data_IF_167887266820
#
_entry.id   IF_167887266820
#
_cell.length_a   1.000
_cell.length_b   1.000
_cell.length_c   1.000
_cell.angle_alpha   90.00
_cell.angle_beta   90.00
_cell.angle_gamma   90.00
#
_symmetry.space_group_name_H-M   'P 1'
#
loop_
_entity.id
_entity.type
_entity.pdbx_description
1 polymer ?
#
# COMPACT_ATOMS: atom_id res chain seq x y z
N UNK A 1 24.85 -54.84 -45.28
CA UNK A 1 25.12 -54.78 -46.03
C UNK A 1 23.95 -54.51 -47.41
N UNK A 2 23.54 -53.11 -47.83
CA UNK A 2 22.30 -52.82 -49.06
C UNK A 2 21.18 -52.48 -48.46
N UNK A 3 20.78 -51.52 -48.01
CA UNK A 3 19.30 -50.20 -48.45
C UNK A 3 19.26 -50.00 -49.86
N UNK A 4 17.76 -49.78 -50.27
CA UNK A 4 17.29 -48.35 -50.16
C UNK A 4 15.75 -48.54 -49.54
N UNK A 5 15.96 -47.38 -49.18
CA UNK A 5 14.70 -46.63 -48.32
C UNK A 5 13.35 -46.22 -50.05
N UNK A 6 12.49 -46.03 -49.18
CA UNK A 6 11.47 -45.02 -49.25
C UNK A 6 9.62 -45.13 -49.38
N UNK A 7 9.07 -45.31 -48.49
CA UNK A 7 8.28 -43.63 -48.08
C UNK A 7 7.01 -43.69 -48.50
N UNK A 8 6.06 -43.08 -47.69
CA UNK A 8 4.25 -42.34 -48.05
C UNK A 8 3.52 -43.15 -47.78
N UNK A 9 2.87 -43.37 -46.32
CA UNK A 9 1.90 -43.24 -45.84
C UNK A 9 0.24 -43.13 -46.63
N UNK A 10 -0.80 -43.34 -46.08
CA UNK A 10 -2.07 -43.88 -46.13
C UNK A 10 -2.76 -42.65 -46.52
N UNK A 11 -3.70 -42.72 -47.17
CA UNK A 11 -4.70 -41.89 -47.26
C UNK A 11 -6.30 -42.53 -47.68
N UNK A 12 -7.06 -42.23 -46.50
CA UNK A 12 -8.44 -42.69 -46.59
C UNK A 12 -9.48 -41.53 -46.96
N UNK A 13 -9.94 -41.38 -47.80
CA UNK A 13 -10.72 -40.31 -47.57
C UNK A 13 -12.66 -40.86 -47.97
N UNK A 14 -13.35 -41.12 -47.18
CA UNK A 14 -14.77 -41.53 -47.64
C UNK A 14 -15.97 -40.39 -46.61
N UNK A 15 -16.71 -39.50 -47.71
CA UNK A 15 -17.49 -38.61 -47.40
C UNK A 15 -19.05 -39.46 -46.99
N UNK A 16 -19.25 -38.98 -45.58
CA UNK A 16 -21.07 -38.97 -45.28
C UNK A 16 -21.59 -37.57 -44.55
N UNK A 17 -22.39 -37.96 -45.09
CA UNK A 17 -23.53 -36.67 -45.22
C UNK A 17 -24.14 -37.08 -44.05
N UNK A 18 -24.88 -36.36 -42.84
CA UNK A 18 -26.11 -36.45 -41.93
C UNK A 18 -26.70 -35.17 -41.81
N UNK A 19 -27.59 -35.06 -41.92
CA UNK A 19 -28.95 -33.70 -41.32
C UNK A 19 -28.58 -34.28 -40.00
N UNK A 20 -29.10 -33.01 -39.16
CA UNK A 20 -29.77 -32.77 -37.63
C UNK A 20 -30.47 -32.14 -37.73
N UNK A 21 -31.89 -32.45 -37.39
CA UNK A 21 -32.80 -31.93 -36.50
C UNK A 21 -33.15 -32.00 -35.31
N UNK A 22 -33.30 -30.82 -34.55
CA UNK A 22 -33.93 -31.06 -33.49
C UNK A 22 -33.39 -31.10 -32.59
N UNK A 23 -32.85 -30.66 -31.23
CA UNK A 23 -33.65 -30.32 -29.64
C UNK A 23 -33.01 -29.19 -28.97
N UNK A 24 -33.61 -28.16 -28.37
CA UNK A 24 -33.11 -27.64 -27.75
C UNK A 24 -33.70 -28.44 -26.34
N UNK A 25 -32.30 -28.11 -25.22
CA UNK A 25 -32.78 -28.39 -23.56
C UNK A 25 -31.20 -27.90 -22.96
N UNK A 26 -31.58 -26.79 -21.96
CA UNK A 26 -30.42 -26.19 -20.98
C UNK A 26 -29.83 -26.58 -20.29
N UNK A 27 -28.52 -27.26 -20.61
CA UNK A 27 -27.04 -27.68 -19.99
C UNK A 27 -26.99 -26.42 -19.01
N UNK A 28 -27.29 -26.57 -18.05
CA UNK A 28 -26.34 -25.71 -16.40
C UNK A 28 -25.13 -25.91 -16.31
N UNK A 29 -23.76 -25.57 -16.55
CA UNK A 29 -22.83 -25.87 -16.55
C UNK A 29 -22.17 -25.39 -15.17
N UNK A 30 -22.07 -27.31 -14.60
CA UNK A 30 -21.53 -27.46 -12.80
C UNK A 30 -19.62 -26.94 -12.80
N UNK A 31 -19.76 -25.32 -12.28
CA UNK A 31 -18.86 -25.26 -11.89
C UNK A 31 -18.03 -26.12 -10.67
N UNK A 32 -16.99 -26.11 -10.48
CA UNK A 32 -16.40 -27.33 -9.49
C UNK A 32 -15.91 -26.10 -8.66
N UNK A 33 -16.35 -26.85 -7.17
CA UNK A 33 -15.77 -26.21 -5.95
C UNK A 33 -14.83 -26.66 -5.59
N UNK A 34 -13.84 -25.46 -5.40
CA UNK A 34 -12.82 -25.71 -4.53
C UNK A 34 -13.48 -25.45 -3.50
N UNK A 35 -13.25 -26.50 -2.34
CA UNK A 35 -13.87 -26.91 -1.09
C UNK A 35 -12.43 -26.43 -0.05
N UNK A 36 -12.34 -25.51 0.95
CA UNK A 36 -11.79 -25.40 1.56
C UNK A 36 -12.54 -25.31 3.04
N UNK A 37 -12.42 -26.55 3.93
CA UNK A 37 -12.96 -26.51 5.18
C UNK A 37 -12.30 -25.66 5.84
N UNK A 38 -12.90 -24.58 6.48
CA UNK A 38 -12.56 -24.11 7.83
C UNK A 38 -14.40 -24.06 8.79
N UNK A 39 -14.69 -24.76 9.58
CA UNK A 39 -15.55 -24.94 10.54
C UNK A 39 -16.01 -23.84 10.69
N UNK A 40 -17.48 -23.87 10.58
CA UNK A 40 -18.25 -22.76 11.26
C UNK A 40 -18.13 -21.20 11.27
N UNK A 41 -18.66 -20.85 10.63
CA UNK A 41 -20.41 -20.16 10.28
C UNK A 41 -20.15 -19.44 9.30
N UNK A 42 -21.39 -19.13 8.11
CA UNK A 42 -21.81 -19.16 7.10
C UNK A 42 -22.06 -16.95 6.99
N UNK A 43 -20.58 -17.16 6.33
CA UNK A 43 -20.20 -15.15 5.88
C UNK A 43 -21.18 -15.23 4.41
N UNK A 44 -22.50 -14.80 4.60
CA UNK A 44 -22.84 -14.28 3.02
C UNK A 44 -22.08 -13.36 3.08
N UNK A 45 -20.95 -12.76 1.85
CA UNK A 45 -20.82 -12.38 1.19
C UNK A 45 -22.09 -11.11 0.22
N UNK A 46 -22.77 -10.11 1.09
CA UNK A 46 -23.19 -9.09 0.18
C UNK A 46 -22.11 -8.24 0.06
N UNK A 47 -21.98 -8.05 -1.53
CA UNK A 47 -21.42 -7.07 -2.54
C UNK A 47 -21.05 -5.93 -1.79
N UNK A 48 -19.63 -5.88 -1.39
CA UNK A 48 -18.78 -5.07 -1.44
C UNK A 48 -19.02 -4.92 -3.52
N UNK A 49 -19.02 -3.89 -4.18
CA UNK A 49 -18.20 -3.93 -5.61
C UNK A 49 -16.55 -4.10 -5.64
N UNK A 50 -16.83 -5.34 -6.22
CA UNK A 50 -15.50 -5.83 -6.62
C UNK A 50 -15.73 -5.52 -7.87
N UNK A 51 -14.93 -4.94 -8.43
CA UNK A 51 -14.54 -4.46 -9.50
C UNK A 51 -13.85 -5.43 -10.10
N UNK A 52 -14.70 -6.06 -10.94
CA UNK A 52 -14.38 -7.75 -11.19
C UNK A 52 -12.99 -7.52 -11.97
N UNK A 53 -12.40 -8.83 -11.57
CA UNK A 53 -11.21 -9.55 -12.11
C UNK A 53 -11.15 -9.06 -13.87
N UNK A 54 -12.22 -8.88 -14.38
CA UNK A 54 -11.45 -9.07 -15.87
C UNK A 54 -11.69 -7.64 -16.71
N UNK A 55 -11.57 -6.12 -16.18
CA UNK A 55 -11.74 -5.08 -17.17
C UNK A 55 -11.19 -4.22 -16.26
N UNK A 56 -9.94 -4.11 -15.58
CA UNK A 56 -9.47 -2.76 -15.50
C UNK A 56 -8.33 -2.06 -16.22
N UNK A 57 -8.84 -1.06 -17.06
CA UNK A 57 -9.13 0.18 -18.05
C UNK A 57 -7.37 0.20 -17.98
N UNK A 58 -6.78 0.14 -19.45
CA UNK A 58 -5.52 0.91 -19.30
C UNK A 58 -4.99 2.13 -18.53
N UNK A 59 -3.90 2.25 -18.59
CA UNK A 59 -3.55 3.38 -17.46
C UNK A 59 -3.77 4.56 -18.63
N UNK A 60 -4.33 5.84 -18.92
CA UNK A 60 -3.87 6.83 -19.48
C UNK A 60 -2.51 7.36 -19.17
N UNK A 61 -1.53 7.42 -19.73
CA UNK A 61 -0.22 7.69 -19.54
C UNK A 61 -0.11 9.36 -19.61
N UNK A 62 -0.71 9.81 -20.69
CA UNK A 62 -0.55 11.50 -20.98
C UNK A 62 -1.22 11.69 -19.66
N UNK A 63 -2.47 11.29 -19.51
CA UNK A 63 -3.01 11.90 -17.81
C UNK A 63 -2.15 11.83 -16.35
N UNK A 64 -1.31 10.40 -16.89
CA UNK A 64 -0.66 9.91 -15.76
C UNK A 64 0.15 10.97 -15.43
N UNK A 65 1.26 11.53 -16.75
CA UNK A 65 2.54 12.35 -16.88
C UNK A 65 2.22 13.66 -16.19
N UNK A 66 0.64 13.98 -17.07
CA UNK A 66 -0.10 15.68 -16.81
C UNK A 66 0.20 16.08 -14.53
N UNK A 67 -0.42 14.88 -14.44
CA UNK A 67 -0.68 14.51 -12.61
C UNK A 67 0.84 14.56 -12.06
N UNK A 68 1.90 13.77 -12.50
CA UNK A 68 3.05 13.95 -11.92
C UNK A 68 3.87 15.38 -12.25
N UNK A 69 3.76 16.04 -13.13
CA UNK A 69 3.78 17.47 -13.08
C UNK A 69 3.35 18.16 -12.31
N UNK A 70 1.93 18.09 -12.30
CA UNK A 70 0.94 18.86 -11.22
C UNK A 70 1.77 18.52 -9.69
N UNK A 71 1.61 17.45 -9.85
CA UNK A 71 2.68 16.98 -8.37
C UNK A 71 4.12 17.61 -7.61
N UNK A 72 4.35 17.52 -9.03
CA UNK A 72 6.01 18.21 -8.56
C UNK A 72 5.60 19.59 -8.25
N UNK A 73 5.03 20.39 -8.49
CA UNK A 73 4.69 21.69 -7.80
C UNK A 73 5.49 22.69 -8.10
N UNK A 74 5.75 22.93 -9.74
CA UNK A 74 7.20 23.47 -10.41
C UNK A 74 8.19 23.62 -9.50
N UNK A 75 8.89 22.03 -9.40
CA UNK A 75 10.38 21.87 -9.07
C UNK A 75 10.98 22.12 -10.82
N UNK A 76 12.13 22.96 -10.23
CA UNK A 76 12.97 23.81 -11.32
C UNK A 76 14.10 22.71 -11.05
N UNK A 77 14.39 22.14 -10.33
CA UNK A 77 15.78 21.23 -9.87
C UNK A 77 16.12 19.94 -10.61
N UNK A 78 14.80 19.57 -11.01
CA UNK A 78 14.98 18.24 -12.05
C UNK A 78 14.84 17.16 -11.16
N UNK A 79 14.50 17.26 -9.70
CA UNK A 79 14.50 16.08 -8.59
C UNK A 79 13.03 15.45 -8.81
N UNK A 80 12.21 16.17 -9.20
CA UNK A 80 10.34 15.76 -9.09
C UNK A 80 9.95 16.26 -10.29
N UNK A 81 9.38 15.88 -11.18
CA UNK A 81 8.75 14.45 -10.79
C UNK A 81 10.10 13.20 -10.97
N UNK A 82 10.01 12.21 -10.71
CA UNK A 82 11.28 11.00 -10.65
C UNK A 82 11.23 10.31 -12.50
N UNK A 83 12.21 10.90 -13.32
CA UNK A 83 12.43 10.62 -14.35
C UNK A 83 12.41 9.08 -14.83
N UNK A 84 11.76 8.46 -15.84
CA UNK A 84 11.82 7.01 -16.04
C UNK A 84 11.07 6.27 -15.38
N UNK A 85 10.46 7.00 -14.58
CA UNK A 85 9.68 5.75 -13.46
C UNK A 85 8.52 5.21 -14.43
N UNK A 86 8.50 3.88 -14.46
CA UNK A 86 7.57 2.98 -14.93
C UNK A 86 5.88 3.18 -15.11
N UNK A 87 5.47 3.02 -16.18
CA UNK A 87 3.84 3.20 -16.00
C UNK A 87 3.10 1.84 -14.97
N UNK A 88 2.53 2.21 -14.16
CA UNK A 88 1.95 2.16 -13.36
C UNK A 88 0.56 0.99 -13.91
N UNK A 89 1.22 -0.32 -13.38
CA UNK A 89 -0.74 -1.28 -13.85
C UNK A 89 -2.16 -0.47 -13.66
N UNK A 90 -2.92 -1.10 -14.66
CA UNK A 90 -4.11 -0.56 -13.99
C UNK A 90 -5.20 -1.17 -13.03
N UNK A 91 -5.50 0.25 -12.25
CA UNK A 91 -5.99 0.02 -10.68
C UNK A 91 -5.00 1.20 -10.11
N UNK A 92 -4.12 1.76 -10.45
CA UNK A 92 -3.54 2.28 -10.00
C UNK A 92 -3.77 3.73 -8.98
N UNK A 93 -3.37 3.89 -8.07
CA UNK A 93 -4.20 4.76 -7.23
C UNK A 93 -3.71 6.13 -6.97
N UNK A 94 -1.91 6.42 -7.17
CA UNK A 94 -1.46 7.58 -7.48
C UNK A 94 -0.81 7.87 -8.95
N UNK A 95 -0.61 9.09 -8.83
CA UNK A 95 -1.15 9.61 -8.58
C UNK A 95 -2.59 10.59 -8.89
N UNK A 96 -3.49 9.56 -9.63
CA UNK A 96 -5.06 9.69 -9.76
C UNK A 96 -5.60 10.25 -8.72
N UNK A 97 -5.34 9.95 -7.39
CA UNK A 97 -6.57 10.05 -5.96
C UNK A 97 -5.20 10.55 -4.90
N UNK A 98 -5.44 11.12 -3.83
CA UNK A 98 -4.80 11.15 -2.69
C UNK A 98 -5.15 10.59 -1.77
N UNK A 99 -4.50 9.76 -1.08
CA UNK A 99 -4.85 8.94 -0.04
C UNK A 99 -5.14 9.75 1.47
N UNK A 100 -6.07 9.66 1.72
CA UNK A 100 -6.05 10.15 3.41
C UNK A 100 -6.43 9.25 3.94
N UNK A 101 -5.50 8.93 5.46
CA UNK A 101 -5.96 7.99 6.61
C UNK A 101 -5.63 8.08 7.58
N UNK A 102 -6.05 7.51 8.93
CA UNK A 102 -5.73 7.50 9.96
C UNK A 102 -4.82 6.20 10.46
N UNK A 103 -3.73 6.66 11.23
CA UNK A 103 -3.05 5.84 11.84
C UNK A 103 -3.06 5.26 12.89
N UNK A 104 -2.77 4.10 13.11
CA UNK A 104 -2.77 3.53 14.87
C UNK A 104 -2.75 1.82 14.95
N UNK A 105 -3.03 1.42 16.10
CA UNK A 105 -3.11 0.40 16.45
C UNK A 105 -4.43 -0.10 18.05
N UNK A 106 -5.70 -0.50 17.47
CA UNK A 106 -6.69 -0.95 18.18
C UNK A 106 -6.66 -1.50 19.30
N UNK A 107 -5.37 -1.65 19.95
CA UNK A 107 -4.82 -2.04 21.35
C UNK A 107 -4.86 -0.88 22.33
N UNK A 108 -4.39 0.36 21.77
CA UNK A 108 -3.50 1.57 22.32
C UNK A 108 -3.98 2.89 21.62
N UNK A 109 -4.80 3.69 22.73
CA UNK A 109 -5.47 5.00 22.79
C UNK A 109 -4.09 5.62 22.57
N UNK A 110 -2.92 5.74 22.69
CA UNK A 110 -1.97 6.65 22.42
C UNK A 110 -0.94 6.23 21.24
N UNK A 111 -1.38 5.21 20.62
CA UNK A 111 -0.69 4.67 18.81
C UNK A 111 -1.46 5.63 17.79
N UNK A 112 -2.13 6.17 17.88
CA UNK A 112 -2.77 6.99 16.62
C UNK A 112 -4.45 7.35 17.02
N UNK A 113 -4.77 8.23 15.94
CA UNK A 113 -6.67 8.40 15.87
C UNK A 113 -7.22 6.97 15.35
N UNK A 114 -6.48 6.31 14.55
CA UNK A 114 -7.18 4.74 14.13
C UNK A 114 -7.76 4.22 15.87
N UNK A 115 -6.53 3.89 16.65
CA UNK A 115 -7.30 3.55 17.90
C UNK A 115 -7.59 4.18 18.92
N UNK A 116 -7.75 5.49 19.00
CA UNK A 116 -8.22 6.59 19.69
C UNK A 116 -9.41 6.69 20.14
N UNK A 117 -10.41 6.09 19.06
CA UNK A 117 -11.78 6.31 19.07
C UNK A 117 -12.54 4.76 18.50
N UNK A 118 -13.82 5.38 19.03
CA UNK A 118 -14.81 3.94 19.02
C UNK A 118 -15.10 4.52 17.30
N UNK A 119 -15.25 3.40 16.59
CA UNK A 119 -15.15 3.33 14.80
C UNK A 119 -15.98 3.65 14.35
N UNK A 120 -17.26 4.21 14.88
CA UNK A 120 -18.21 5.41 14.01
C UNK A 120 -17.23 6.76 14.39
N UNK A 121 -16.76 7.14 15.84
CA UNK A 121 -16.81 8.62 16.51
C UNK A 121 -15.19 8.32 15.17
N UNK A 122 -14.46 7.81 15.26
CA UNK A 122 -12.87 6.77 14.02
C UNK A 122 -13.56 8.08 12.68
N UNK A 123 -14.52 7.51 12.31
CA UNK A 123 -14.67 7.73 10.75
C UNK A 123 -15.65 9.05 10.26
N UNK A 124 -16.41 9.67 11.47
CA UNK A 124 -16.74 10.75 11.58
C UNK A 124 -15.36 12.00 11.35
N UNK A 125 -14.52 11.52 12.03
CA UNK A 125 -13.13 12.47 11.84
C UNK A 125 -12.80 12.41 11.06
N UNK A 126 -12.54 11.52 10.59
CA UNK A 126 -11.15 10.91 8.99
C UNK A 126 -12.51 11.68 7.86
N UNK A 127 -13.76 11.22 7.76
CA UNK A 127 -14.78 11.80 6.89
C UNK A 127 -14.64 13.25 6.80
N UNK A 128 -14.45 14.23 8.39
CA UNK A 128 -14.16 15.62 7.93
C UNK A 128 -12.98 16.17 7.55
N UNK A 129 -11.51 15.09 7.78
CA UNK A 129 -10.41 15.78 7.22
C UNK A 129 -10.52 15.48 5.49
N UNK A 130 -11.34 14.05 5.05
CA UNK A 130 -11.21 14.00 3.49
C UNK A 130 -12.24 14.93 3.11
N UNK A 131 -13.51 15.53 3.59
CA UNK A 131 -13.82 16.81 3.41
C UNK A 131 -13.28 18.28 3.21
N UNK A 132 -12.11 17.88 3.91
CA UNK A 132 -10.83 19.06 3.97
C UNK A 132 -10.51 19.52 2.70
N UNK A 133 -10.14 18.56 2.76
CA UNK A 133 -9.06 17.60 1.38
C UNK A 133 -9.65 17.89 -0.19
N UNK A 134 -11.04 17.22 -0.20
CA UNK A 134 -11.06 17.46 -1.30
C UNK A 134 -11.71 19.31 -1.53
N UNK A 135 -12.08 19.93 -0.54
CA UNK A 135 -12.57 21.21 -0.48
C UNK A 135 -10.83 22.01 -1.78
N UNK A 136 -9.66 21.45 -1.11
CA UNK A 136 -8.48 22.24 -1.00
C UNK A 136 -7.97 22.44 -2.48
N UNK A 137 -8.20 20.86 -3.08
CA UNK A 137 -7.77 20.22 -4.02
C UNK A 137 -8.47 19.43 -4.82
N UNK A 138 -9.75 19.92 -4.80
CA UNK A 138 -11.06 19.54 -6.13
C UNK A 138 -10.82 18.43 -7.28
N UNK A 139 -9.43 18.92 -7.71
CA UNK A 139 -9.03 18.46 -8.90
C UNK A 139 -8.31 17.04 -8.40
N UNK A 140 -8.10 16.80 -7.15
CA UNK A 140 -7.31 15.29 -7.34
C UNK A 140 -8.21 14.46 -5.84
N UNK A 141 -8.97 13.53 -6.16
CA UNK A 141 -10.24 13.14 -5.48
C UNK A 141 -9.28 12.30 -4.61
N UNK A 142 -10.14 11.94 -3.70
CA UNK A 142 -9.58 11.50 -2.12
C UNK A 142 -9.96 9.69 -2.25
N UNK A 143 -8.99 9.19 -1.73
CA UNK A 143 -9.00 7.98 -1.26
C UNK A 143 -8.44 7.47 -0.14
N UNK A 144 -9.83 7.37 0.42
CA UNK A 144 -9.76 7.00 2.17
C UNK A 144 -9.33 5.71 2.43
N UNK A 145 -8.23 5.72 3.56
CA UNK A 145 -7.90 4.45 4.19
C UNK A 145 -7.71 4.62 5.99
N UNK A 146 -7.53 3.10 5.97
CA UNK A 146 -6.95 3.13 7.38
C UNK A 146 -5.31 2.28 7.45
N UNK A 147 -4.59 2.66 7.85
CA UNK A 147 -3.35 2.30 8.12
C UNK A 147 -2.80 1.87 10.24
N UNK A 148 -2.62 0.43 10.04
CA UNK A 148 -2.82 -0.52 11.28
C UNK A 148 -1.37 -1.15 11.41
N UNK A 149 -1.47 -0.77 12.47
CA UNK A 149 0.31 -1.72 12.86
C UNK A 149 -0.17 -2.76 13.08
N UNK A 150 0.31 -3.41 12.44
CA UNK A 150 0.11 -4.78 12.19
C UNK A 150 1.22 -6.16 13.17
N UNK A 151 2.56 -5.06 13.27
CA UNK A 151 3.78 -5.49 13.89
C UNK A 151 4.02 -4.16 14.71
N UNK A 152 3.94 -4.43 16.30
CA UNK A 152 4.44 -2.99 16.89
C UNK A 152 6.02 -3.37 17.74
N UNK A 153 7.01 -2.54 17.50
CA UNK A 153 8.51 -2.88 17.72
C UNK A 153 7.85 -2.77 19.65
N UNK A 154 8.62 -3.47 20.84
CA UNK A 154 8.35 -3.39 21.90
C UNK A 154 9.19 -2.79 22.72
N UNK A 155 9.36 -2.43 23.99
CA UNK A 155 10.00 -1.84 24.82
C UNK A 155 10.56 -2.95 25.99
N UNK A 156 10.10 -4.28 26.02
CA UNK A 156 10.22 -5.66 26.17
C UNK A 156 10.29 -6.66 25.28
N UNK A 157 10.95 -7.52 26.17
CA UNK A 157 11.49 -8.95 25.22
C UNK A 157 10.48 -10.01 25.36
N UNK A 158 9.73 -10.36 23.86
CA UNK A 158 8.78 -11.29 23.45
C UNK A 158 9.68 -12.42 23.85
N UNK A 159 8.80 -14.04 23.37
CA UNK A 159 8.90 -15.22 23.80
C UNK A 159 10.48 -15.82 22.62
N UNK A 160 10.13 -15.06 21.85
CA UNK A 160 11.47 -15.01 20.70
C UNK A 160 12.58 -13.99 21.07
N UNK A 161 12.82 -13.36 22.16
CA UNK A 161 13.66 -12.20 21.93
C UNK A 161 13.79 -11.55 20.97
N UNK A 162 12.72 -11.07 20.30
CA UNK A 162 12.45 -10.19 18.99
C UNK A 162 11.94 -8.75 19.51
N UNK A 163 11.43 -8.48 20.92
CA UNK A 163 10.89 -6.98 20.97
C UNK A 163 9.70 -6.40 20.24
N UNK A 164 9.45 -7.36 19.49
CA UNK A 164 7.93 -7.36 18.71
C UNK A 164 6.69 -7.90 18.93
N UNK A 165 5.66 -7.35 19.37
CA UNK A 165 4.36 -7.63 19.17
C UNK A 165 3.64 -7.77 18.12
N UNK A 166 3.30 -9.04 17.56
CA UNK A 166 2.81 -9.41 16.50
C UNK A 166 1.14 -9.25 16.82
N UNK A 167 0.54 -8.50 16.08
CA UNK A 167 -1.18 -8.81 16.20
C UNK A 167 -1.50 -10.07 15.52
N UNK A 168 -2.52 -10.27 16.31
CA UNK A 168 -3.03 -11.59 15.81
C UNK A 168 -4.05 -11.57 15.29
N UNK A 169 -4.58 -12.46 13.81
CA UNK A 169 -5.32 -12.21 12.95
C UNK A 169 -6.40 -11.44 13.12
N UNK A 170 -7.28 -12.25 13.69
CA UNK A 170 -8.28 -11.18 14.61
C UNK A 170 -8.47 -9.91 14.76
N UNK A 171 -7.27 -9.45 14.92
CA UNK A 171 -7.22 -7.80 15.21
C UNK A 171 -7.00 -7.13 13.92
N UNK A 172 -6.35 -8.15 12.58
CA UNK A 172 -6.41 -7.44 11.09
C UNK A 172 -7.80 -7.41 10.81
N UNK A 173 -8.27 -8.59 10.74
CA UNK A 173 -9.86 -9.18 10.49
C UNK A 173 -10.73 -7.50 10.96
N UNK A 174 -10.54 -6.95 12.37
CA UNK A 174 -11.31 -5.87 12.93
C UNK A 174 -11.27 -4.61 12.34
N UNK A 175 -9.45 -4.55 11.76
CA UNK A 175 -9.93 -3.35 10.76
C UNK A 175 -9.77 -3.27 9.55
N UNK A 176 -9.87 -4.45 9.05
CA UNK A 176 -11.05 -5.10 7.82
C UNK A 176 -11.96 -4.45 7.86
N UNK A 177 -12.78 -4.95 8.90
CA UNK A 177 -14.57 -4.70 9.35
C UNK A 177 -14.77 -3.58 9.82
N UNK A 178 -13.41 -2.48 10.20
CA UNK A 178 -14.34 -1.20 10.37
C UNK A 178 -13.60 -0.79 9.16
N UNK A 179 -12.47 -0.88 8.07
CA UNK A 179 -12.69 -0.62 6.33
C UNK A 179 -14.10 -0.58 6.14
N UNK A 180 -14.64 -1.66 6.01
CA UNK A 180 -16.25 -1.96 5.41
C UNK A 180 -16.78 -1.02 5.73
N UNK A 181 -16.37 -0.23 7.17
CA UNK A 181 -18.07 0.56 7.39
C UNK A 181 -18.12 1.58 6.11
N UNK A 182 -17.32 2.28 5.12
CA UNK A 182 -17.09 2.93 4.34
C UNK A 182 -16.72 2.20 2.96
N UNK A 183 -17.65 2.53 1.92
CA UNK A 183 -17.16 2.25 0.64
C UNK A 183 -15.68 2.15 0.22
N UNK A 184 -15.32 1.58 -0.06
CA UNK A 184 -13.96 1.86 -1.01
C UNK A 184 -12.83 2.37 -0.16
N UNK A 185 -12.96 1.46 0.73
CA UNK A 185 -11.57 2.11 1.94
C UNK A 185 -10.69 0.87 1.90
N UNK A 186 -9.61 1.66 1.65
CA UNK A 186 -8.08 0.75 1.59
C UNK A 186 -7.47 0.49 3.02
N UNK A 187 -6.54 -0.38 3.22
CA UNK A 187 -6.21 -0.68 4.51
C UNK A 187 -4.62 -1.19 4.14
N UNK A 188 -3.89 -0.30 5.21
CA UNK A 188 -2.21 -0.55 5.23
C UNK A 188 -2.16 -1.48 6.21
N UNK A 189 -1.17 -2.13 6.29
CA UNK A 189 -0.51 -3.47 7.15
C UNK A 189 0.52 -2.71 7.49
N UNK A 190 0.83 -2.20 8.84
CA UNK A 190 2.61 -1.65 9.39
C UNK A 190 3.37 -2.60 10.13
N UNK A 191 4.64 -2.69 9.65
CA UNK A 191 5.02 -3.46 10.25
C UNK A 191 6.78 -2.59 11.02
N UNK A 192 6.94 -2.87 12.03
CA UNK A 192 7.76 -2.47 12.77
C UNK A 192 8.56 -3.30 13.28
N UNK A 193 9.70 -3.55 13.00
CA UNK A 193 10.42 -5.13 12.95
C UNK A 193 10.83 -5.41 14.12
N UNK A 194 11.57 -4.60 15.13
CA UNK A 194 12.36 -4.34 16.25
C UNK A 194 13.80 -5.52 15.84
N UNK A 195 14.02 -6.70 16.34
CA UNK A 195 15.14 -7.14 16.38
C UNK A 195 15.16 -8.55 15.60
N UNK A 196 13.58 -8.67 14.81
CA UNK A 196 13.29 -9.25 13.89
C UNK A 196 13.74 -8.67 12.00
N UNK A 197 13.71 -9.11 10.75
CA UNK A 197 13.71 -8.88 9.88
C UNK A 197 12.10 -8.66 8.86
N UNK A 198 12.53 -8.16 7.54
CA UNK A 198 11.28 -7.64 7.10
C UNK A 198 11.09 -9.14 6.55
N UNK A 199 12.26 -10.15 6.18
CA UNK A 199 11.70 -11.62 5.63
C UNK A 199 11.19 -12.32 6.35
N UNK A 200 11.67 -12.06 7.37
CA UNK A 200 11.00 -12.76 8.85
C UNK A 200 8.97 -12.52 8.96
N UNK A 201 9.00 -11.13 8.70
CA UNK A 201 7.40 -10.75 9.07
C UNK A 201 6.20 -10.72 8.04
N UNK A 202 7.10 -10.62 6.95
CA UNK A 202 6.27 -10.13 5.73
C UNK A 202 5.04 -11.35 5.87
N UNK A 203 5.82 -12.87 5.75
CA UNK A 203 4.99 -14.17 5.57
C UNK A 203 3.55 -13.91 6.26
N UNK A 204 3.45 -13.42 7.79
CA UNK A 204 2.47 -13.52 8.33
C UNK A 204 1.60 -12.67 8.48
N UNK A 205 1.48 -11.77 7.11
CA UNK A 205 0.19 -10.97 7.13
C UNK A 205 0.25 -11.17 5.36
N UNK A 206 1.10 -12.39 4.69
CA UNK A 206 0.73 -12.44 2.88
C UNK A 206 -0.30 -12.59 2.76
N UNK A 207 -1.42 -13.54 3.82
CA UNK A 207 -2.59 -13.72 2.95
C UNK A 207 -3.60 -12.17 2.75
N UNK A 208 -3.06 -11.58 3.70
CA UNK A 208 -3.97 -9.91 3.84
C UNK A 208 -3.52 -9.35 2.59
N UNK A 209 -1.96 -9.52 2.42
CA UNK A 209 -1.65 -8.90 0.79
C UNK A 209 -1.99 -9.20 -0.32
N UNK A 210 -2.94 -10.57 -0.12
CA UNK A 210 -3.74 -11.09 -1.57
C UNK A 210 -5.07 -10.43 -2.05
N UNK A 211 -5.73 -9.23 -0.85
CA UNK A 211 -6.59 -8.51 -0.92
C UNK A 211 -6.17 -7.69 -2.09
N UNK A 212 -7.16 -6.94 -2.88
CA UNK A 212 -6.93 -6.16 -3.42
C UNK A 212 -6.80 -4.62 -3.23
N UNK A 213 -7.59 -4.38 -1.98
CA UNK A 213 -7.37 -2.87 -0.88
C UNK A 213 -6.50 -3.15 0.34
N UNK A 214 -5.67 -3.85 0.17
CA UNK A 214 -4.44 -4.74 1.18
C UNK A 214 -3.63 -3.76 0.98
N UNK A 215 -3.02 -2.85 1.25
CA UNK A 215 -1.10 -2.38 1.53
C UNK A 215 -0.10 -2.46 2.22
N UNK A 216 0.71 -1.72 2.27
CA UNK A 216 1.97 -1.81 3.39
C UNK A 216 2.75 -0.80 3.42
N UNK A 217 2.82 -0.54 4.93
CA UNK A 217 3.45 0.50 5.13
C UNK A 217 4.73 -0.79 6.03
N UNK A 218 6.12 0.43 6.24
CA UNK A 218 7.41 -0.35 6.82
C UNK A 218 7.65 1.16 7.77
N UNK A 219 8.47 0.71 8.59
CA UNK A 219 9.03 1.38 9.81
C UNK A 219 10.48 1.31 9.72
N UNK A 220 11.26 2.19 9.19
CA UNK A 220 12.48 1.69 8.94
C UNK A 220 13.02 3.00 10.83
N UNK A 221 12.56 3.25 11.50
CA UNK A 221 12.87 3.67 12.64
C UNK A 221 13.15 2.44 13.36
N UNK A 222 12.44 1.20 13.46
CA UNK A 222 12.73 -0.01 14.35
C UNK A 222 13.27 -0.98 13.37
N UNK A 223 13.79 -1.22 12.50
CA UNK A 223 15.07 -1.87 11.61
C UNK A 223 16.22 -1.94 12.28
N UNK A 224 16.31 -2.62 13.51
CA UNK A 224 17.22 -2.82 14.55
C UNK A 224 18.24 -3.48 14.41
N UNK A 225 19.21 -3.32 12.95
CA UNK A 225 20.07 -4.60 12.67
C UNK A 225 21.19 -4.24 13.70
N UNK A 226 21.60 -3.73 14.37
CA UNK A 226 23.13 -4.15 15.05
C UNK A 226 22.77 -4.35 16.61
N UNK A 227 21.44 -5.05 16.90
CA UNK A 227 20.78 -5.46 18.34
C UNK A 227 20.39 -4.39 19.56
N UNK A 228 20.84 -3.50 18.48
CA UNK A 228 20.51 -2.32 19.43
C UNK A 228 18.47 -2.59 19.96
N UNK A 229 18.25 -2.15 21.14
CA UNK A 229 17.17 -2.27 21.79
C UNK A 229 15.81 -0.77 20.85
N UNK A 230 15.09 -1.39 20.34
CA UNK A 230 14.11 -0.15 19.53
C UNK A 230 13.73 0.68 20.67
N UNK A 231 13.88 2.21 19.98
CA UNK A 231 13.47 3.39 20.55
C UNK A 231 14.77 3.91 21.16
N UNK A 232 16.50 3.30 21.50
CA UNK A 232 17.00 3.37 22.09
C UNK A 232 17.83 4.28 20.86
N UNK A 233 17.88 4.08 19.81
CA UNK A 233 18.11 4.99 18.62
C UNK A 233 17.19 4.90 17.29
N UNK A 234 17.30 5.60 16.43
CA UNK A 234 16.65 5.38 15.19
C UNK A 234 17.45 4.28 14.41
N UNK A 235 16.16 3.32 13.96
CA UNK A 235 17.09 1.98 13.28
C UNK A 235 16.99 2.58 11.66
N UNK A 236 17.62 1.44 10.60
CA UNK A 236 17.49 2.18 9.45
C UNK A 236 17.11 0.29 8.06
N UNK A 237 16.82 1.13 7.14
CA UNK A 237 16.75 0.14 6.15
C UNK A 237 17.37 0.44 4.57
N UNK A 238 18.46 -0.42 4.42
CA UNK A 238 18.95 -0.14 3.28
C UNK A 238 17.78 -0.46 1.52
N UNK A 239 18.53 0.03 0.64
CA UNK A 239 17.26 -0.50 -0.33
C UNK A 239 17.41 -1.61 -0.99
N UNK A 240 18.20 -2.47 -0.42
CA UNK A 240 18.38 -3.82 -0.29
C UNK A 240 17.00 -4.55 0.20
N UNK A 241 16.37 -4.08 1.25
CA UNK A 241 15.36 -4.43 2.15
C UNK A 241 14.12 -3.75 1.49
N UNK A 242 14.45 -2.17 1.55
CA UNK A 242 13.39 -2.51 0.07
C UNK A 242 12.48 -2.91 -1.17
N UNK A 243 14.19 -3.07 -1.74
CA UNK A 243 13.99 -3.97 -3.09
C UNK A 243 13.48 -5.12 -3.24
N UNK A 244 14.09 -6.21 -1.41
CA UNK A 244 12.84 -7.37 -1.86
C UNK A 244 11.68 -7.19 -1.21
N UNK A 245 10.88 -6.25 -0.60
CA UNK A 245 9.99 -6.16 -0.40
C UNK A 245 9.02 -5.48 -1.65
N UNK A 246 9.57 -5.02 -1.85
CA UNK A 246 9.14 -4.40 -3.48
C UNK A 246 8.85 -5.68 -4.42
N UNK A 247 9.56 -6.38 -4.71
CA UNK A 247 9.79 -7.75 -5.22
C UNK A 247 8.65 -8.37 -5.07
N UNK A 248 8.16 -8.79 -3.88
CA UNK A 248 7.39 -9.93 -2.77
C UNK A 248 5.88 -9.01 -3.30
N UNK A 249 5.80 -7.29 -3.09
CA UNK A 249 4.68 -7.19 -3.54
C UNK A 249 4.74 -7.35 -4.56
N UNK A 250 5.44 -7.40 -5.76
CA UNK A 250 5.15 -7.87 -7.18
C UNK A 250 4.52 -8.45 -7.84
N UNK A 251 5.68 -9.63 -6.80
CA UNK A 251 5.33 -11.59 -7.37
C UNK A 251 3.59 -11.51 -6.58
N UNK A 252 2.97 -10.79 -5.61
CA UNK A 252 1.90 -11.52 -5.37
C UNK A 252 0.64 -10.66 -6.64
N UNK A 253 1.32 -9.81 -6.31
CA UNK A 253 0.19 -9.02 -7.41
C UNK A 253 0.44 -9.63 -8.57
N UNK A 254 1.50 -10.22 -8.95
CA UNK A 254 1.54 -10.64 -10.62
C UNK A 254 0.92 -12.00 -10.21
N UNK A 255 0.72 -13.21 -9.61
CA UNK A 255 -0.06 -14.40 -9.34
C UNK A 255 -1.20 -14.43 -8.97
N UNK A 256 -1.63 -13.05 -7.83
CA UNK A 256 -3.30 -12.94 -7.97
C UNK A 256 -4.26 -11.91 -8.49
N UNK A 257 -3.10 -11.50 -9.97
CA UNK A 257 -3.83 -10.50 -10.61
C UNK A 257 -4.32 -9.18 -9.97
N UNK A 258 -3.43 -8.59 -9.09
CA UNK A 258 -4.55 -7.55 -8.43
C UNK A 258 -3.76 -6.23 -9.03
N UNK A 259 -4.58 -5.12 -8.56
CA UNK A 259 -4.46 -3.61 -8.63
C UNK A 259 -2.51 -3.38 -7.89
N UNK A 260 -1.98 -2.24 -8.25
CA UNK A 260 -0.49 -2.23 -7.83
C UNK A 260 -0.30 -2.05 -6.28
N UNK A 261 0.16 -2.31 -5.61
CA UNK A 261 0.43 -2.25 -4.36
C UNK A 261 0.95 -0.54 -4.03
N UNK A 262 0.30 0.04 -3.36
CA UNK A 262 1.18 1.51 -2.59
C UNK A 262 1.96 0.62 -1.28
N UNK A 263 3.12 1.03 -1.41
CA UNK A 263 4.22 0.33 -0.21
C UNK A 263 4.61 1.99 0.48
N UNK A 264 4.47 2.34 1.67
CA UNK A 264 4.73 3.27 2.32
C UNK A 264 5.95 3.40 3.06
N UNK A 265 6.64 3.94 2.90
CA UNK A 265 7.81 3.90 3.73
C UNK A 265 8.47 5.39 4.64
N UNK A 266 8.17 4.69 5.94
CA UNK A 266 8.39 6.02 6.98
C UNK A 266 9.46 6.58 7.22
N UNK A 267 9.88 7.87 7.05
CA UNK A 267 10.74 8.41 7.00
C UNK A 267 10.88 10.09 7.45
N UNK A 268 12.08 10.22 9.01
CA UNK A 268 12.30 11.39 9.37
C UNK A 268 13.31 11.89 9.71
N UNK A 269 14.74 10.69 9.18
CA UNK A 269 16.16 11.12 9.13
C UNK A 269 16.68 10.92 7.79
N UNK A 270 17.47 11.39 7.66
CA UNK A 270 18.21 10.45 6.20
C UNK A 270 18.80 9.25 6.58
N UNK A 271 19.31 8.91 7.75
CA UNK A 271 19.81 7.37 7.95
C UNK A 271 18.69 6.46 8.18
N UNK A 272 17.66 6.54 7.96
CA UNK A 272 16.78 5.39 7.89
C UNK A 272 16.49 5.28 6.47
N UNK A 273 16.80 5.79 5.66
CA UNK A 273 17.08 4.78 4.21
C UNK A 273 18.39 5.20 3.86
N UNK A 274 19.26 3.93 3.84
CA UNK A 274 20.46 4.17 3.13
C UNK A 274 20.29 3.96 1.18
N UNK A 275 21.24 4.26 0.48
CA UNK A 275 21.24 3.89 -0.79
C UNK A 275 19.96 4.25 -1.61
N UNK A 276 19.06 4.86 -1.31
CA UNK A 276 17.77 5.26 -2.14
C UNK A 276 17.76 5.51 -3.25
N UNK A 277 19.15 5.75 -4.10
CA UNK A 277 19.31 5.52 -5.69
C UNK A 277 18.73 4.30 -6.51
N UNK A 278 19.40 3.05 -5.57
CA UNK A 278 18.96 2.17 -5.56
C UNK A 278 17.59 0.75 -5.84
N UNK A 279 16.61 2.11 -5.05
CA UNK A 279 15.30 2.03 -5.14
C UNK A 279 14.97 1.24 -6.42
N UNK A 280 14.67 0.12 -6.61
CA UNK A 280 14.11 -0.37 -8.10
C UNK A 280 12.10 0.07 -8.31
N UNK A 281 11.95 0.77 -9.02
CA UNK A 281 10.54 0.94 -9.19
C UNK A 281 10.13 0.00 -10.01
N UNK A 282 8.77 -0.16 -9.92
CA UNK A 282 7.93 -1.42 -10.69
C UNK A 282 6.69 -1.08 -11.32
N UNK A 283 5.97 -1.49 -11.90
CA UNK A 283 4.76 -1.14 -12.50
C UNK A 283 3.72 -1.32 -11.02
N UNK A 284 3.78 -3.16 -10.38
CA UNK A 284 3.35 -3.35 -9.54
C UNK A 284 3.07 -2.86 -8.51
N UNK A 285 4.07 -1.87 -8.23
CA UNK A 285 4.45 -1.76 -6.86
C UNK A 285 4.10 0.21 -6.93
N UNK A 286 3.49 1.32 -6.20
CA UNK A 286 3.64 2.73 -5.53
C UNK A 286 4.37 3.21 -4.95
N UNK A 287 5.48 3.62 -4.71
CA UNK A 287 6.64 3.64 -3.55
C UNK A 287 6.17 5.11 -2.97
N UNK A 288 5.89 5.42 -1.13
CA UNK A 288 5.41 6.93 -1.31
C UNK A 288 6.88 6.71 -0.03
N UNK A 289 7.95 7.87 -0.32
CA UNK A 289 8.21 7.95 0.94
C UNK A 289 7.77 9.07 1.85
N UNK A 290 7.45 8.62 3.01
CA UNK A 290 6.51 9.48 4.09
C UNK A 290 7.15 10.27 4.86
N UNK A 291 6.79 11.95 5.13
CA UNK A 291 7.66 11.99 5.92
C UNK A 291 7.10 12.05 7.39
N UNK A 292 7.41 11.30 8.39
CA UNK A 292 6.80 10.99 9.25
C UNK A 292 7.41 11.55 10.54
N UNK A 293 7.65 12.42 10.44
CA UNK A 293 8.27 13.62 12.02
C UNK A 293 7.67 14.18 12.41
N UNK A 294 7.41 14.37 13.63
CA UNK A 294 6.43 15.26 14.32
C UNK A 294 7.42 16.59 14.82
N UNK A 295 6.32 17.48 15.07
CA UNK A 295 7.05 19.14 15.32
C UNK A 295 6.50 20.09 14.80
N UNK A 296 6.67 21.63 15.19
CA UNK A 296 5.82 22.62 14.70
C UNK A 296 6.38 22.58 13.12
N UNK A 297 5.21 23.51 12.42
CA UNK A 297 5.42 23.71 10.88
C UNK A 297 6.58 23.62 10.24
N UNK A 298 7.94 24.64 10.87
CA UNK A 298 9.01 24.98 10.19
C UNK A 298 9.59 24.01 10.24
N UNK A 299 9.78 23.06 11.22
CA UNK A 299 10.70 21.97 11.29
C UNK A 299 10.25 20.76 9.94
N UNK A 300 8.71 20.33 10.73
CA UNK A 300 8.05 19.33 9.63
C UNK A 300 8.69 20.19 7.99
N UNK A 301 8.43 20.93 7.53
CA UNK A 301 9.03 21.60 6.55
C UNK A 301 10.50 21.56 6.59
N UNK A 302 11.35 21.83 7.28
CA UNK A 302 12.77 21.51 6.91
C UNK A 302 13.04 19.72 7.02
N UNK A 303 12.39 18.94 7.46
CA UNK A 303 12.27 17.45 7.30
C UNK A 303 11.85 16.80 6.02
N UNK A 304 10.94 17.56 5.19
CA UNK A 304 10.57 17.74 4.22
C UNK A 304 11.46 17.47 3.47
N UNK A 305 12.05 18.83 3.07
CA UNK A 305 12.41 19.74 2.70
C UNK A 305 14.05 18.61 2.49
N UNK A 306 14.70 18.40 3.97
CA UNK A 306 15.97 17.62 3.87
C UNK A 306 16.08 16.58 3.42
N UNK A 307 14.74 15.47 3.54
CA UNK A 307 15.02 13.76 4.00
C UNK A 307 14.23 13.47 3.25
N UNK A 308 12.69 14.26 2.29
CA UNK A 308 12.24 13.53 1.71
C UNK A 308 12.46 14.38 -0.27
N UNK A 309 12.01 15.67 -0.32
CA UNK A 309 12.76 16.24 -1.69
C UNK A 309 13.96 16.29 -2.32
N UNK A 310 15.12 16.41 -1.00
CA UNK A 310 16.29 15.87 -1.83
C UNK A 310 16.72 14.59 -2.07
N UNK A 311 16.08 13.24 -1.69
CA UNK A 311 16.23 12.04 -1.98
C UNK A 311 14.87 11.79 -2.75
N UNK A 312 14.67 11.78 -3.76
CA UNK A 312 13.77 11.63 -4.88
C UNK A 312 13.46 9.75 -4.61
N UNK A 313 12.12 9.48 -5.09
CA UNK A 313 12.23 8.04 -5.42
C UNK A 313 10.86 7.63 -6.37
N UNK A 314 9.75 7.97 -5.86
CA UNK A 314 8.38 8.32 -6.87
C UNK A 314 7.15 8.70 -6.44
N UNK A 315 6.68 8.94 -5.12
CA UNK A 315 5.72 9.83 -4.51
C UNK A 315 5.83 9.97 -3.26
N UNK A 316 5.62 11.22 -2.68
CA UNK A 316 5.51 11.56 -1.44
C UNK A 316 4.57 11.64 -0.32
N UNK A 317 4.62 10.95 1.12
CA UNK A 317 3.69 11.48 1.98
C UNK A 317 3.92 12.64 2.95
N UNK A 318 2.99 12.70 3.70
CA UNK A 318 3.05 13.50 5.22
C UNK A 318 1.77 12.72 5.77
N UNK A 319 2.36 13.10 6.75
CA UNK A 319 1.75 12.86 8.35
C UNK A 319 1.65 14.21 9.45
N UNK A 320 0.62 13.98 9.72
CA UNK A 320 0.15 14.80 10.57
C UNK A 320 -0.26 14.68 12.19
N UNK A 321 0.22 15.01 13.63
CA UNK A 321 0.26 14.18 14.57
C UNK A 321 -0.85 15.48 15.78
N UNK A 322 -2.11 15.19 15.53
CA UNK A 322 -2.80 15.90 16.42
C UNK A 322 -2.39 16.56 17.51
N UNK A 323 -1.08 15.64 18.84
CA UNK A 323 -0.69 16.02 20.04
C UNK A 323 0.62 16.97 19.42
N UNK A 324 1.31 15.97 19.36
CA UNK A 324 2.57 16.11 19.05
C UNK A 324 3.06 17.20 18.06
N UNK A 325 2.46 17.78 17.11
CA UNK A 325 2.39 18.83 16.22
C UNK A 325 2.51 20.31 16.97
N UNK A 326 1.46 19.70 18.41
CA UNK A 326 0.97 21.13 19.07
C UNK A 326 2.10 21.56 20.72
N UNK A 327 3.04 20.79 20.56
CA UNK A 327 4.40 20.02 21.76
C UNK A 327 4.95 21.94 21.47
N UNK A 328 4.98 22.77 19.95
CA UNK A 328 6.04 23.84 20.32
C UNK A 328 5.33 25.00 19.65
N UNK A 329 5.88 26.32 19.90
CA UNK A 329 5.44 27.55 19.05
C UNK A 329 5.15 26.91 17.82
N UNK A 330 4.22 27.33 16.81
CA UNK A 330 3.01 28.58 16.85
C UNK A 330 1.69 27.52 17.59
N UNK A 331 2.25 26.06 17.99
CA UNK A 331 1.15 25.53 18.38
C UNK A 331 0.17 24.74 17.54
N UNK A 332 0.20 24.71 16.60
CA UNK A 332 -0.72 24.64 15.27
C UNK A 332 -0.57 23.45 14.22
N UNK A 333 -1.28 22.96 13.67
CA UNK A 333 -1.50 21.51 12.67
C UNK A 333 -0.73 22.47 11.52
N UNK A 334 -0.26 22.10 10.80
CA UNK A 334 0.32 22.20 9.05
C UNK A 334 -1.33 21.93 8.51
N UNK A 335 -2.13 22.74 7.62
CA UNK A 335 -3.23 22.47 7.46
C UNK A 335 -3.19 21.87 5.78
N UNK A 336 -4.01 20.96 5.17
CA UNK A 336 -3.77 20.66 3.75
C UNK A 336 -3.49 22.02 2.56
N UNK A 337 -4.32 23.29 3.11
CA UNK A 337 -3.29 24.56 2.38
C UNK A 337 -2.13 24.54 2.48
N UNK A 338 -1.69 24.51 3.29
CA UNK A 338 -0.13 24.79 3.77
C UNK A 338 0.92 23.56 3.42
N UNK A 339 0.12 22.32 2.85
CA UNK A 339 0.96 21.30 2.35
C UNK A 339 0.63 21.37 1.17
N UNK A 340 -0.03 21.92 0.18
CA UNK A 340 -0.05 22.50 -0.96
C UNK A 340 1.00 22.93 -1.59
N UNK A 341 1.68 23.68 -0.73
CA UNK A 341 2.37 24.39 -0.96
C UNK A 341 3.82 24.06 -0.86
N UNK A 342 3.86 22.89 -0.20
CA UNK A 342 5.24 21.93 -0.40
C UNK A 342 5.51 21.60 -1.79
N UNK A 343 7.10 21.28 -2.56
CA UNK A 343 7.32 20.72 -3.45
C UNK A 343 8.43 18.94 -3.44
N UNK A 344 7.99 17.64 -3.41
CA UNK A 344 6.64 17.84 -4.36
C UNK A 344 5.39 18.13 -3.64
N UNK A 345 4.38 18.00 -4.19
CA UNK A 345 2.97 18.49 -2.99
C UNK A 345 2.69 16.72 -2.50
N UNK A 346 2.29 16.22 -1.23
CA UNK A 346 2.33 15.19 -1.04
C UNK A 346 1.26 14.45 -1.44
N UNK A 347 1.16 13.36 -1.75
CA UNK A 347 -0.27 12.66 -2.32
C UNK A 347 -0.67 11.44 -1.44
N UNK A 348 -0.04 11.21 0.00
CA UNK A 348 -0.20 10.43 0.65
C UNK A 348 -0.33 11.16 2.31
N UNK A 349 -1.15 10.82 2.85
CA UNK A 349 -1.56 12.03 3.87
C UNK A 349 -1.96 10.95 4.90
N UNK A 350 -1.27 11.42 6.57
CA UNK A 350 -1.22 10.40 7.19
C UNK A 350 -1.75 11.39 8.90
N UNK A 351 -2.70 10.98 9.55
CA UNK A 351 -3.04 11.47 10.71
C UNK A 351 -2.90 10.36 11.88
N UNK A 352 -2.06 10.65 13.24
CA UNK A 352 -1.73 9.93 13.93
C UNK A 352 -2.81 10.79 15.32
#
# INVERSE_FOLDING_TARGET
MKIPHLAAILLISTATMALLTSCASDAKKTKGQIKITATGNTVTTDSVETEEVGTRKPVDTAKYNALLTKLANGDTTGKWPVKNQPYPLAGAILPFKRIVVYYGNLHSKKMGALGEYAPKEMWKRLNAEIKHWEKVDPSTPVQAGLHYIAAVASGTPGRDGKYINRMANSQIDSVLAIAKMRPNTIVFLDLQVALSNIKAELPHIEKYLQLPYVHLGIDPEFSMKDGTLPGKKIGTYDAADINFVSQHLADIVKKYNLPPKVFVIHRFTKKMVTNYQSIKLRPEVQIVMHMDGWGEPELKKGTYRHFIYSEPVQFTGFKLFYKNDLKKAPNRLMTPEDLMKLKPVPIYIQYQ
#
